data_IF_501279102949
#
_entry.id   IF_501279102949
#
_cell.length_a   1.000
_cell.length_b   1.000
_cell.length_c   1.000
_cell.angle_alpha   90.00
_cell.angle_beta   90.00
_cell.angle_gamma   90.00
#
_symmetry.space_group_name_H-M   'P 1'
#
loop_
_entity.id
_entity.type
_entity.pdbx_description
1 polymer ?
#
# COMPACT_ATOMS: atom_id res chain seq x y z
N UNK A 1 -37.01 26.07 -27.22
CA UNK A 1 -37.01 26.04 -26.07
C UNK A 1 -36.46 25.06 -25.30
N UNK A 2 -36.36 23.98 -26.41
CA UNK A 2 -35.58 22.54 -25.83
C UNK A 2 -33.75 21.87 -25.88
N UNK A 3 -33.11 23.47 -26.48
CA UNK A 3 -32.26 23.56 -27.11
C UNK A 3 -30.65 23.97 -25.85
N UNK A 4 -31.66 25.18 -25.48
CA UNK A 4 -30.51 26.19 -24.85
C UNK A 4 -30.37 25.24 -23.42
N UNK A 5 -31.58 24.68 -22.42
CA UNK A 5 -31.40 23.86 -21.25
C UNK A 5 -30.16 22.78 -21.36
N UNK A 6 -30.43 22.16 -22.60
CA UNK A 6 -29.27 21.00 -22.77
C UNK A 6 -28.09 21.74 -22.83
N UNK A 7 -28.05 22.68 -23.82
CA UNK A 7 -26.38 23.27 -24.03
C UNK A 7 -25.99 23.61 -22.72
N UNK A 8 -26.92 24.51 -22.06
CA UNK A 8 -26.14 24.71 -20.22
C UNK A 8 -25.92 23.61 -19.03
N UNK A 9 -26.37 22.38 -19.72
CA UNK A 9 -26.59 21.57 -19.01
C UNK A 9 -25.35 20.84 -19.10
N UNK A 10 -25.36 20.45 -20.33
CA UNK A 10 -23.70 20.13 -20.96
C UNK A 10 -22.43 20.84 -20.14
N UNK A 11 -22.83 22.06 -19.87
CA UNK A 11 -21.61 23.04 -19.60
C UNK A 11 -21.37 22.43 -17.95
N UNK A 12 -22.41 22.60 -17.55
CA UNK A 12 -22.58 21.91 -16.03
C UNK A 12 -22.05 20.73 -15.83
N UNK A 13 -21.91 19.35 -16.82
CA UNK A 13 -21.92 18.23 -16.78
C UNK A 13 -20.35 18.80 -16.84
N UNK A 14 -19.66 18.85 -17.92
CA UNK A 14 -18.28 19.30 -18.71
C UNK A 14 -17.69 19.78 -17.48
N UNK A 15 -18.14 20.67 -16.56
CA UNK A 15 -17.57 21.44 -15.21
C UNK A 15 -17.03 20.67 -14.21
N UNK A 16 -18.56 20.01 -13.79
CA UNK A 16 -18.33 18.75 -13.05
C UNK A 16 -17.01 17.41 -13.28
N UNK A 17 -17.26 17.20 -14.64
CA UNK A 17 -16.10 16.52 -14.65
C UNK A 17 -14.53 16.74 -14.75
N UNK A 18 -14.34 17.98 -15.32
CA UNK A 18 -12.98 18.18 -15.03
C UNK A 18 -12.83 18.58 -13.23
N UNK A 19 -14.08 19.22 -12.61
CA UNK A 19 -13.37 19.49 -10.93
C UNK A 19 -12.98 17.76 -10.67
N UNK A 20 -14.01 17.25 -10.51
CA UNK A 20 -13.65 15.23 -10.74
C UNK A 20 -12.56 14.94 -11.12
N UNK A 21 -11.99 15.01 -12.41
CA UNK A 21 -10.72 14.41 -12.79
C UNK A 21 -9.17 15.50 -11.92
N UNK A 22 -9.80 16.66 -11.55
CA UNK A 22 -8.57 17.22 -11.13
C UNK A 22 -8.42 16.76 -9.51
N UNK A 23 -9.66 16.40 -8.80
CA UNK A 23 -9.77 15.40 -7.54
C UNK A 23 -9.13 13.90 -7.52
N UNK A 24 -9.60 13.32 -8.41
CA UNK A 24 -8.97 12.27 -8.13
C UNK A 24 -7.78 12.01 -9.08
N UNK A 25 -7.40 12.79 -10.39
CA UNK A 25 -6.29 12.03 -11.47
C UNK A 25 -4.70 13.39 -11.42
N UNK A 26 -4.98 14.61 -10.70
CA UNK A 26 -4.47 15.73 -10.76
C UNK A 26 -2.88 14.64 -10.58
N UNK A 27 -2.07 15.12 -11.57
CA UNK A 27 -0.30 14.16 -11.29
C UNK A 27 0.25 14.84 -9.80
N UNK A 28 -0.17 15.81 -9.06
CA UNK A 28 0.08 16.29 -8.31
C UNK A 28 -0.27 16.19 -6.68
N UNK A 29 -1.49 15.99 -6.93
CA UNK A 29 -2.31 16.57 -5.75
C UNK A 29 -3.74 15.82 -6.39
N UNK A 30 -3.81 15.05 -6.92
CA UNK A 30 -4.71 14.21 -7.27
C UNK A 30 -5.30 12.74 -5.75
N UNK A 31 -5.99 12.62 -5.71
CA UNK A 31 -5.87 11.02 -4.66
C UNK A 31 -5.19 10.09 -5.57
N UNK A 32 -5.00 9.80 -6.73
CA UNK A 32 -4.33 8.88 -7.37
C UNK A 32 -2.93 8.96 -6.97
N UNK A 33 -2.52 10.09 -7.50
CA UNK A 33 -0.94 10.79 -6.65
C UNK A 33 -0.96 9.92 -5.11
N UNK A 34 -2.18 10.68 -4.43
CA UNK A 34 -2.14 10.02 -2.46
C UNK A 34 -2.03 8.90 -2.48
N UNK A 35 -2.74 8.24 -3.06
CA UNK A 35 -2.84 6.09 -3.17
C UNK A 35 -1.38 6.10 -3.69
N UNK A 36 -1.02 6.27 -4.66
CA UNK A 36 0.30 5.90 -5.06
C UNK A 36 1.72 6.18 -4.38
N UNK A 37 1.77 7.44 -4.04
CA UNK A 37 2.90 7.44 -2.89
C UNK A 37 2.16 6.69 -1.73
N UNK A 38 1.32 7.18 -0.69
CA UNK A 38 1.14 6.49 0.35
C UNK A 38 0.89 4.52 0.64
N UNK A 39 0.78 4.47 -0.57
CA UNK A 39 -0.14 2.89 -0.56
C UNK A 39 0.92 2.11 -1.57
N UNK A 40 0.64 2.21 -2.55
CA UNK A 40 1.15 1.72 -4.03
C UNK A 40 2.48 1.51 -4.28
N UNK A 41 3.71 2.82 -3.95
CA UNK A 41 5.12 2.75 -4.20
C UNK A 41 6.14 1.85 -3.16
N UNK A 42 6.00 0.92 -3.30
CA UNK A 42 7.05 0.01 -2.77
C UNK A 42 5.99 -0.68 -1.54
N UNK A 43 5.24 0.12 -0.70
CA UNK A 43 4.83 0.12 0.75
C UNK A 43 3.98 -0.98 1.08
N UNK A 44 2.80 -0.96 0.31
CA UNK A 44 2.27 -2.19 -0.07
C UNK A 44 3.03 -4.26 -0.18
N UNK A 45 3.64 -3.81 -1.12
CA UNK A 45 4.39 -5.27 -1.40
C UNK A 45 5.43 -5.57 -0.80
N UNK A 46 6.27 -4.73 -0.18
CA UNK A 46 7.09 -4.71 0.77
C UNK A 46 6.71 -4.77 2.06
N UNK A 47 5.48 -4.40 2.30
CA UNK A 47 4.82 -4.78 3.98
C UNK A 47 4.40 -6.51 3.46
N UNK A 48 3.74 -6.94 2.69
CA UNK A 48 3.58 -8.13 2.58
C UNK A 48 4.55 -9.10 2.26
N UNK A 49 5.86 -9.07 1.61
CA UNK A 49 7.31 -9.82 1.44
C UNK A 49 8.06 -9.83 3.09
N UNK A 50 7.76 -8.90 3.52
CA UNK A 50 8.86 -8.47 4.80
C UNK A 50 8.89 -9.89 5.78
N UNK A 51 8.15 -10.55 6.05
CA UNK A 51 7.88 -11.58 6.63
C UNK A 51 8.32 -12.90 6.28
N UNK A 52 7.93 -13.03 4.73
CA UNK A 52 8.05 -14.29 4.20
C UNK A 52 9.79 -14.07 4.04
N UNK A 53 9.90 -13.00 3.52
CA UNK A 53 11.73 -12.70 3.49
C UNK A 53 12.67 -12.89 4.91
N UNK A 54 12.49 -12.39 5.70
CA UNK A 54 12.77 -12.66 6.86
C UNK A 54 12.53 -14.27 7.70
N UNK A 55 11.60 -14.43 7.27
CA UNK A 55 11.69 -16.43 7.75
C UNK A 55 12.01 -17.24 6.33
N UNK A 56 12.58 -16.52 5.55
CA UNK A 56 13.57 -17.88 4.32
C UNK A 56 12.52 -17.98 4.20
N UNK A 57 11.04 -17.81 3.64
CA UNK A 57 10.47 -18.55 3.03
C UNK A 57 9.60 -17.93 1.62
N UNK A 58 10.58 -16.94 1.37
CA UNK A 58 10.66 -16.42 0.05
C UNK A 58 11.69 -17.12 -0.96
N UNK A 59 11.28 -17.01 -2.05
CA UNK A 59 12.35 -17.25 -3.03
C UNK A 59 12.65 -16.73 -3.89
N UNK A 60 13.99 -16.36 -4.26
CA UNK A 60 14.11 -15.24 -5.38
C UNK A 60 13.55 -14.91 -6.29
N UNK A 61 13.17 -13.96 -6.20
CA UNK A 61 12.60 -13.33 -7.84
C UNK A 61 13.96 -13.26 -8.88
N UNK A 62 14.02 -13.20 -9.65
CA UNK A 62 14.60 -12.62 -10.60
C UNK A 62 14.01 -12.06 -12.37
N UNK A 63 12.43 -12.41 -12.52
CA UNK A 63 11.89 -11.96 -13.54
C UNK A 63 10.24 -12.19 -12.62
N UNK A 64 9.61 -11.61 -13.47
CA UNK A 64 7.66 -11.60 -13.04
C UNK A 64 7.20 -12.74 -12.67
N UNK A 65 7.56 -13.28 -13.09
CA UNK A 65 7.19 -14.83 -12.88
C UNK A 65 8.50 -16.30 -12.69
N UNK A 66 9.52 -15.58 -12.68
CA UNK A 66 10.91 -16.24 -12.41
C UNK A 66 11.23 -16.44 -11.35
N UNK A 67 11.27 -17.31 -10.46
CA UNK A 67 11.68 -17.76 -9.13
C UNK A 67 12.68 -18.75 -8.87
N UNK A 68 13.57 -18.28 -8.47
CA UNK A 68 14.61 -19.15 -8.10
C UNK A 68 14.58 -19.82 -6.45
N UNK A 69 14.87 -20.65 -5.94
CA UNK A 69 14.94 -21.47 -4.73
C UNK A 69 15.91 -20.27 -3.68
N UNK A 70 15.63 -20.81 -2.02
CA UNK A 70 15.84 -20.09 -1.22
C UNK A 70 17.69 -20.45 -1.01
N UNK A 71 19.03 -20.56 -1.13
CA UNK A 71 19.72 -21.02 -0.82
C UNK A 71 20.07 -21.51 0.76
N UNK A 72 19.51 -20.75 1.24
CA UNK A 72 19.56 -20.78 2.81
C UNK A 72 19.25 -22.10 3.47
N UNK A 73 18.03 -22.91 3.38
CA UNK A 73 17.47 -23.88 3.15
C UNK A 73 18.70 -25.40 2.64
N UNK A 74 19.92 -24.77 1.73
CA UNK A 74 20.11 -26.08 1.43
C UNK A 74 21.45 -26.12 2.16
N UNK A 75 22.01 -24.61 2.46
CA UNK A 75 22.91 -24.14 3.38
C UNK A 75 22.96 -24.94 4.44
N UNK A 76 21.84 -25.20 5.11
CA UNK A 76 21.84 -24.88 6.40
C UNK A 76 21.23 -26.81 6.55
N UNK A 77 20.43 -27.16 5.74
CA UNK A 77 20.13 -28.67 5.61
C UNK A 77 20.79 -29.58 4.54
N UNK A 78 22.01 -29.13 4.45
CA UNK A 78 23.10 -29.68 3.27
C UNK A 78 22.98 -31.42 3.66
N UNK A 79 22.84 -31.72 4.93
CA UNK A 79 23.16 -32.95 5.35
C UNK A 79 21.55 -33.89 5.03
N UNK A 80 20.11 -33.58 4.41
CA UNK A 80 19.46 -33.96 3.62
C UNK A 80 19.75 -34.62 2.43
N UNK A 81 19.19 -35.90 2.12
CA UNK A 81 19.10 -36.37 0.68
C UNK A 81 18.85 -35.04 -0.19
N UNK A 82 19.24 -34.81 -1.47
CA UNK A 82 18.80 -33.51 -2.16
C UNK A 82 17.53 -33.86 -3.11
N UNK A 83 16.51 -35.21 -2.91
CA UNK A 83 15.26 -35.02 -3.12
C UNK A 83 14.85 -34.73 -2.50
N UNK A 84 15.15 -33.94 -1.02
CA UNK A 84 14.41 -33.81 0.27
C UNK A 84 14.17 -32.20 -0.04
N UNK A 85 15.40 -32.07 -0.86
CA UNK A 85 16.10 -30.02 -0.82
C UNK A 85 14.87 -29.74 -1.75
N UNK A 86 15.42 -30.70 -2.83
CA UNK A 86 14.31 -30.58 -4.33
C UNK A 86 13.12 -30.14 -4.08
N UNK A 87 12.19 -31.21 -3.32
CA UNK A 87 11.27 -31.25 -2.86
C UNK A 87 10.89 -29.68 -1.99
N UNK A 88 11.44 -29.33 -1.27
CA UNK A 88 11.86 -27.73 -0.34
C UNK A 88 11.49 -26.94 -1.17
N UNK A 89 12.34 -26.73 -2.03
CA UNK A 89 12.65 -25.50 -3.22
C UNK A 89 11.58 -25.55 -4.49
N UNK A 90 10.85 -26.60 -4.39
CA UNK A 90 9.55 -26.66 -5.34
C UNK A 90 8.39 -26.37 -4.54
N UNK A 91 8.63 -26.44 -3.47
CA UNK A 91 7.58 -26.07 -2.52
C UNK A 91 6.87 -24.71 -2.36
N UNK A 92 8.73 -24.04 -2.04
CA UNK A 92 8.85 -22.87 -1.76
C UNK A 92 8.54 -21.80 -2.71
N UNK A 93 8.72 -22.00 -4.03
CA UNK A 93 8.68 -22.18 -5.21
C UNK A 93 7.21 -21.52 -5.81
N UNK A 94 6.29 -22.61 -5.60
CA UNK A 94 5.21 -23.04 -6.36
C UNK A 94 4.53 -21.55 -5.35
N UNK A 95 4.47 -21.67 -3.62
CA UNK A 95 4.10 -20.85 -3.03
C UNK A 95 4.30 -18.88 -3.04
N UNK A 96 5.53 -18.68 -3.45
CA UNK A 96 5.88 -17.33 -3.74
C UNK A 96 5.27 -17.01 -5.36
N UNK A 97 5.28 -18.30 -6.22
CA UNK A 97 4.52 -17.86 -7.38
C UNK A 97 2.89 -17.23 -7.10
N UNK A 98 2.31 -18.10 -6.29
CA UNK A 98 1.27 -18.10 -5.95
C UNK A 98 0.86 -16.94 -5.08
N UNK A 99 1.69 -16.33 -4.16
CA UNK A 99 2.00 -14.89 -3.22
C UNK A 99 1.87 -13.97 -4.10
N UNK A 100 2.51 -13.69 -4.92
CA UNK A 100 3.14 -13.11 -5.79
C UNK A 100 1.72 -12.38 -6.80
N UNK A 101 1.09 -13.76 -7.18
CA UNK A 101 0.06 -13.11 -8.07
C UNK A 101 -0.93 -12.77 -7.13
N UNK A 102 -1.33 -12.92 -5.61
CA UNK A 102 -2.38 -12.20 -5.08
C UNK A 102 -1.33 -10.65 -4.40
N UNK A 103 -0.51 -10.49 -4.20
CA UNK A 103 -0.15 -9.23 -4.03
C UNK A 103 -0.07 -7.72 -5.16
N UNK A 104 0.30 -8.81 -6.41
CA UNK A 104 0.01 -8.03 -7.89
C UNK A 104 -1.31 -7.69 -7.96
N UNK A 105 -2.08 -8.62 -7.78
CA UNK A 105 -3.59 -8.53 -7.86
C UNK A 105 -3.85 -7.39 -7.25
N UNK A 106 -3.88 -7.73 -5.82
CA UNK A 106 -3.78 -6.47 -4.49
C UNK A 106 -3.55 -5.18 -5.31
N UNK A 107 -2.17 -5.01 -5.35
CA UNK A 107 -1.82 -3.80 -5.92
C UNK A 107 -2.26 -2.96 -6.98
N UNK A 108 -2.88 -4.10 -7.98
CA UNK A 108 -3.36 -2.96 -9.01
C UNK A 108 -5.07 -2.55 -8.55
N UNK A 109 -5.74 -3.46 -7.76
CA UNK A 109 -6.99 -2.66 -7.09
C UNK A 109 -6.80 -1.75 -6.52
N UNK A 110 -5.91 -1.10 -5.86
CA UNK A 110 -5.29 0.32 -5.47
C UNK A 110 -5.56 1.50 -6.46
N UNK A 111 -5.80 1.14 -7.58
CA UNK A 111 -5.74 2.18 -8.68
C UNK A 111 -7.26 2.83 -8.28
N UNK A 112 -7.19 4.12 -8.96
CA UNK A 112 -8.37 4.97 -9.49
C UNK A 112 -8.71 4.01 -10.65
N UNK A 113 -10.04 3.55 -10.98
CA UNK A 113 -10.74 3.19 -12.71
C UNK A 113 -10.51 4.75 -12.95
N UNK A 114 -9.89 4.75 -14.30
CA UNK A 114 -9.82 6.03 -15.40
C UNK A 114 -10.72 5.15 -16.43
N UNK A 115 -11.13 3.89 -16.87
CA UNK A 115 -11.63 3.43 -17.98
C UNK A 115 -10.83 3.00 -19.09
N UNK A 116 -9.85 3.77 -19.36
CA UNK A 116 -8.38 3.85 -20.06
C UNK A 116 -7.34 2.82 -19.97
N UNK A 117 -7.25 2.34 -19.37
CA UNK A 117 -5.95 1.10 -18.33
C UNK A 117 -6.83 -0.33 -18.32
N UNK A 118 -7.92 -0.72 -18.34
CA UNK A 118 -8.11 -2.21 -18.34
C UNK A 118 -8.17 -2.34 -17.39
N UNK A 119 -8.29 -1.76 -16.23
CA UNK A 119 -8.17 -2.30 -14.93
C UNK A 119 -9.38 -2.17 -14.22
N UNK A 120 -10.11 -3.38 -14.23
CA UNK A 120 -11.24 -3.48 -13.56
C UNK A 120 -11.41 -3.58 -11.86
N UNK A 121 -10.82 -2.66 -11.51
CA UNK A 121 -10.44 -1.96 -10.28
C UNK A 121 -12.01 -1.00 -9.86
N UNK A 122 -12.95 -1.96 -9.17
CA UNK A 122 -14.15 -1.44 -8.83
C UNK A 122 -13.63 -0.66 -7.59
N UNK A 123 -12.86 -0.65 -6.40
CA UNK A 123 -12.29 -0.24 -5.37
C UNK A 123 -12.33 1.55 -5.27
N UNK A 124 -11.77 1.83 -6.34
CA UNK A 124 -11.61 3.65 -6.24
C UNK A 124 -12.29 3.99 -7.90
N UNK A 125 -13.54 3.39 -7.72
CA UNK A 125 -14.42 4.19 -9.12
C UNK A 125 -15.39 5.23 -8.43
N UNK A 126 -14.93 6.74 -8.93
CA UNK A 126 -15.86 8.08 -8.86
C UNK A 126 -16.96 8.38 -9.89
N UNK A 127 -17.79 8.37 -9.10
CA UNK A 127 -19.06 9.10 -10.02
C UNK A 127 -19.84 9.99 -9.43
N UNK A 128 -20.35 11.22 -10.18
CA UNK A 128 -21.09 11.77 -9.33
C UNK A 128 -22.59 11.49 -9.81
N UNK A 129 -23.35 11.43 -8.93
CA UNK A 129 -24.51 10.68 -9.08
C UNK A 129 -25.70 11.39 -9.88
N UNK A 130 -26.73 11.19 -10.36
CA UNK A 130 -27.62 11.81 -11.16
C UNK A 130 -28.05 12.87 -10.24
N UNK A 131 -28.83 12.64 -9.23
CA UNK A 131 -29.25 13.54 -8.16
C UNK A 131 -28.40 14.53 -7.71
N UNK A 132 -27.20 14.30 -7.34
CA UNK A 132 -26.37 15.72 -7.01
C UNK A 132 -25.95 16.50 -8.37
N UNK A 133 -25.52 15.74 -9.35
CA UNK A 133 -25.41 16.68 -10.40
C UNK A 133 -26.71 17.23 -10.85
N UNK A 134 -28.21 17.21 -10.46
CA UNK A 134 -29.09 17.84 -11.44
C UNK A 134 -29.51 18.61 -9.54
N UNK A 135 -28.97 18.37 -8.74
CA UNK A 135 -28.83 19.27 -7.52
C UNK A 135 -27.82 20.54 -7.59
N UNK A 136 -26.88 20.56 -7.92
CA UNK A 136 -25.79 21.34 -8.77
C UNK A 136 -26.17 22.20 -9.72
N UNK A 137 -26.40 21.38 -10.46
CA UNK A 137 -27.33 22.36 -11.80
C UNK A 137 -28.24 23.38 -11.56
N UNK A 138 -29.03 23.12 -10.50
CA UNK A 138 -30.53 23.95 -10.23
C UNK A 138 -29.74 25.21 -9.42
N UNK A 139 -28.21 24.95 -8.68
CA UNK A 139 -27.90 26.05 -7.55
C UNK A 139 -27.05 27.31 -8.99
N UNK A 140 -26.39 26.28 -9.85
CA UNK A 140 -24.94 26.77 -10.30
C UNK A 140 -24.93 28.29 -10.81
N UNK A 141 -26.20 29.24 -10.97
CA UNK A 141 -26.12 30.38 -10.81
C UNK A 141 -26.12 31.17 -9.78
N UNK A 142 -26.55 30.55 -8.58
CA UNK A 142 -26.09 30.89 -7.12
C UNK A 142 -24.80 30.75 -6.62
N UNK A 143 -23.82 29.66 -6.89
CA UNK A 143 -22.79 29.17 -6.59
C UNK A 143 -21.41 30.37 -7.65
N UNK A 144 -20.64 30.86 -6.26
CA UNK A 144 -18.99 31.06 -6.78
C UNK A 144 -18.47 29.90 -7.13
N UNK A 145 -17.57 30.29 -8.37
CA UNK A 145 -16.40 29.33 -8.93
C UNK A 145 -15.83 28.02 -7.60
N UNK A 146 -15.13 28.97 -6.28
CA UNK A 146 -14.56 28.79 -5.21
C UNK A 146 -15.57 27.34 -4.32
N UNK A 147 -17.40 28.22 -4.02
CA UNK A 147 -17.65 27.55 -3.32
C UNK A 147 -18.39 26.10 -4.29
N UNK A 148 -18.48 26.18 -5.65
CA UNK A 148 -19.01 24.97 -6.24
C UNK A 148 -17.57 23.89 -6.05
N UNK A 149 -15.85 24.17 -6.82
CA UNK A 149 -15.00 23.30 -6.02
C UNK A 149 -15.31 22.57 -5.13
N UNK A 150 -15.42 23.44 -3.45
CA UNK A 150 -15.66 23.16 -2.03
C UNK A 150 -16.76 22.27 -1.81
N UNK A 151 -17.89 22.29 -2.71
CA UNK A 151 -19.14 21.57 -2.81
C UNK A 151 -18.62 20.32 -3.29
N UNK A 152 -17.88 19.80 -4.57
CA UNK A 152 -17.80 18.99 -4.94
C UNK A 152 -16.60 18.01 -4.24
N UNK A 153 -15.51 19.15 -4.03
CA UNK A 153 -14.89 18.12 -3.13
C UNK A 153 -15.26 17.65 -2.25
N UNK A 154 -16.02 18.02 -1.42
CA UNK A 154 -16.73 17.95 -0.17
C UNK A 154 -17.84 16.37 -0.21
N UNK A 155 -17.99 16.43 -1.56
CA UNK A 155 -19.13 15.32 -2.35
C UNK A 155 -18.29 13.95 -2.43
N UNK A 156 -16.74 14.22 -2.98
CA UNK A 156 -15.92 13.22 -3.18
C UNK A 156 -15.25 13.04 -2.09
N UNK A 157 -14.82 13.43 -1.22
CA UNK A 157 -14.01 13.01 0.40
C UNK A 157 -15.37 12.44 1.11
N UNK A 158 -16.45 12.48 0.97
CA UNK A 158 -17.58 11.37 1.33
C UNK A 158 -17.32 9.78 0.70
N UNK A 159 -16.79 9.98 -0.51
CA UNK A 159 -17.08 8.94 -1.26
C UNK A 159 -15.70 8.39 -1.20
N UNK A 160 -14.51 8.97 -1.03
CA UNK A 160 -13.10 8.57 -0.70
C UNK A 160 -13.54 7.56 0.36
N UNK A 161 -14.05 8.78 1.77
CA UNK A 161 -13.83 8.03 2.79
C UNK A 161 -14.45 6.21 2.84
N UNK A 162 -15.51 6.48 2.16
CA UNK A 162 -16.62 5.14 2.35
C UNK A 162 -15.18 4.09 1.28
N UNK A 163 -15.15 4.45 0.07
CA UNK A 163 -14.33 3.57 -0.57
C UNK A 163 -12.83 2.89 0.43
N UNK A 164 -12.66 4.11 1.32
CA UNK A 164 -11.21 3.66 2.18
C UNK A 164 -12.14 2.80 3.06
N UNK A 165 -13.04 2.79 3.70
CA UNK A 165 -13.67 2.06 4.32
C UNK A 165 -13.72 0.78 4.16
N UNK A 166 -14.60 0.51 2.68
CA UNK A 166 -14.38 -0.56 1.84
C UNK A 166 -13.12 -1.05 2.00
N UNK A 167 -12.25 -0.37 1.56
CA UNK A 167 -10.60 -1.37 0.95
C UNK A 167 -9.91 -1.45 2.66
N UNK A 168 -10.09 -0.98 3.69
CA UNK A 168 -10.18 -1.26 4.90
C UNK A 168 -10.39 -2.59 5.18
N UNK A 169 -11.78 -2.93 5.59
CA UNK A 169 -12.38 -4.01 5.33
C UNK A 169 -12.61 -5.05 4.25
N UNK A 170 -13.12 -5.46 3.42
CA UNK A 170 -14.17 -6.22 2.70
C UNK A 170 -12.14 -6.20 1.68
N UNK A 171 -11.55 -5.16 1.52
CA UNK A 171 -10.69 -5.99 0.41
C UNK A 171 -9.08 -6.21 1.20
N UNK A 172 -8.69 -5.78 2.40
CA UNK A 172 -7.45 -6.39 3.12
C UNK A 172 -8.25 -7.50 3.23
N UNK A 173 -9.31 -8.19 4.33
CA UNK A 173 -9.97 -9.15 4.91
C UNK A 173 -9.47 -10.52 3.39
N UNK A 174 -9.90 -9.65 2.58
CA UNK A 174 -9.84 -11.13 1.15
C UNK A 174 -8.88 -11.18 0.87
N UNK A 175 -7.58 -10.28 0.63
CA UNK A 175 -5.77 -10.57 0.61
C UNK A 175 -5.68 -11.20 1.73
N UNK A 176 -5.58 -10.96 2.82
CA UNK A 176 -5.09 -11.89 4.01
C UNK A 176 -5.72 -13.08 3.85
N UNK A 177 -7.27 -13.26 4.05
CA UNK A 177 -7.59 -14.82 3.59
C UNK A 177 -7.04 -15.66 2.67
N UNK A 178 -6.63 -15.41 0.76
CA UNK A 178 -5.94 -15.29 0.45
C UNK A 178 -4.48 -16.06 0.69
N UNK A 179 -4.20 -15.32 1.32
CA UNK A 179 -2.24 -15.26 1.34
C UNK A 179 -2.49 -16.53 2.82
N UNK A 180 -3.44 -16.69 3.97
CA UNK A 180 -3.31 -17.82 4.83
C UNK A 180 -3.93 -18.74 4.27
N UNK A 181 -4.44 -18.62 3.47
CA UNK A 181 -5.09 -20.13 2.60
C UNK A 181 -3.69 -20.33 1.88
N UNK A 182 -3.12 -19.86 0.83
CA UNK A 182 -1.75 -20.15 0.20
C UNK A 182 -0.29 -20.53 1.68
N UNK A 183 -0.43 -20.25 2.51
CA UNK A 183 0.26 -20.91 3.61
C UNK A 183 0.28 -21.90 4.46
N UNK A 184 -1.61 -22.27 4.50
CA UNK A 184 -1.95 -23.11 4.74
C UNK A 184 -1.46 -24.54 3.53
N UNK A 185 -1.85 -23.90 2.69
CA UNK A 185 -1.35 -24.90 1.21
C UNK A 185 0.67 -25.78 1.46
N UNK A 186 1.30 -24.55 1.16
CA UNK A 186 2.76 -24.69 1.58
C UNK A 186 3.13 -25.66 2.55
N UNK A 187 1.99 -25.65 3.91
CA UNK A 187 2.34 -26.23 4.91
C UNK A 187 1.74 -27.78 4.88
N UNK A 188 0.65 -27.85 4.49
CA UNK A 188 0.19 -29.10 4.11
C UNK A 188 1.17 -29.77 2.81
N UNK A 189 1.38 -29.06 2.02
CA UNK A 189 2.39 -29.85 0.94
C UNK A 189 3.73 -30.19 1.47
N UNK A 190 4.23 -29.61 2.36
CA UNK A 190 5.58 -29.74 2.99
C UNK A 190 5.88 -31.14 4.21
N UNK A 191 4.02 -31.67 4.62
CA UNK A 191 3.73 -32.52 5.64
C UNK A 191 3.52 -33.69 4.40
N UNK A 192 2.64 -33.82 3.48
CA UNK A 192 2.45 -34.73 2.50
C UNK A 192 3.45 -35.25 1.66
N UNK A 193 4.72 -34.40 1.40
CA UNK A 193 5.56 -35.23 0.40
C UNK A 193 6.85 -35.05 1.54
N UNK A 194 6.46 -35.88 2.68
CA UNK A 194 7.35 -36.32 3.94
C UNK A 194 8.64 -35.29 4.39
N UNK A 195 8.38 -33.76 3.57
CA UNK A 195 9.31 -33.05 4.00
C UNK A 195 9.27 -31.92 5.21
N UNK A 196 8.82 -32.71 6.47
CA UNK A 196 8.68 -32.20 7.58
C UNK A 196 9.84 -32.12 8.47
N UNK A 197 10.46 -30.97 8.15
CA UNK A 197 11.41 -30.59 8.51
C UNK A 197 11.15 -29.42 9.71
N UNK A 198 11.22 -29.54 10.61
CA UNK A 198 10.26 -28.71 12.01
C UNK A 198 11.25 -26.99 12.17
N UNK A 199 12.28 -27.07 11.39
CA UNK A 199 12.56 -25.53 11.22
C UNK A 199 12.00 -25.22 10.21
N UNK A 200 11.55 -25.58 8.91
CA UNK A 200 10.93 -24.90 8.16
C UNK A 200 8.85 -24.36 8.64
N UNK A 201 8.79 -25.58 8.92
CA UNK A 201 7.59 -25.36 9.98
C UNK A 201 7.60 -24.73 10.64
N UNK A 202 8.13 -24.10 11.27
CA UNK A 202 8.42 -22.95 12.35
C UNK A 202 8.49 -21.66 11.80
N UNK A 203 9.44 -21.53 10.39
CA UNK A 203 9.30 -20.80 9.64
C UNK A 203 8.28 -20.31 9.33
N UNK A 204 7.24 -21.27 8.33
CA UNK A 204 5.75 -20.87 7.76
C UNK A 204 5.56 -20.31 8.81
N UNK A 205 4.88 -20.98 9.88
CA UNK A 205 4.60 -20.08 11.26
C UNK A 205 4.30 -19.00 11.35
N UNK A 206 5.55 -18.65 12.00
CA UNK A 206 6.27 -17.42 11.93
C UNK A 206 5.75 -16.36 11.10
N UNK A 207 6.20 -16.88 9.59
CA UNK A 207 5.68 -15.91 8.84
C UNK A 207 4.15 -15.32 8.98
N UNK A 208 3.27 -16.76 9.23
CA UNK A 208 1.87 -16.53 9.08
C UNK A 208 1.74 -15.03 10.14
N UNK A 209 2.04 -15.56 11.28
CA UNK A 209 2.00 -14.27 12.34
C UNK A 209 2.73 -13.26 12.24
N UNK A 210 3.59 -13.30 12.00
CA UNK A 210 4.43 -11.92 11.48
C UNK A 210 3.54 -11.42 9.77
N UNK A 211 3.01 -12.17 9.07
CA UNK A 211 1.86 -11.47 8.17
C UNK A 211 0.37 -10.57 9.13
N UNK A 212 0.14 -11.73 9.82
CA UNK A 212 -1.13 -10.83 10.81
C UNK A 212 -0.73 -9.11 11.24
N UNK A 213 0.25 -8.77 11.85
CA UNK A 213 0.58 -7.73 11.99
C UNK A 213 0.99 -6.90 10.91
N UNK A 214 1.16 -7.61 9.45
CA UNK A 214 1.44 -6.55 8.15
C UNK A 214 0.05 -6.15 8.16
N UNK A 215 -0.89 -7.40 7.76
CA UNK A 215 -2.53 -6.73 7.92
C UNK A 215 -2.73 -5.96 8.69
N UNK A 216 -3.01 -6.07 9.90
CA UNK A 216 -3.20 -4.90 10.49
C UNK A 216 -3.10 -3.60 10.35
N UNK A 217 -1.50 -3.30 10.30
CA UNK A 217 -0.71 -2.17 9.90
C UNK A 217 -1.30 -1.92 8.33
N UNK A 218 -1.74 -2.27 7.37
CA UNK A 218 -2.16 -2.60 6.42
C UNK A 218 -3.78 -1.97 6.22
N UNK A 219 -4.71 -2.07 7.11
CA UNK A 219 -5.46 -1.40 7.47
C UNK A 219 -5.72 -0.14 8.28
N UNK A 220 -4.36 0.48 8.79
CA UNK A 220 -4.46 1.74 9.35
C UNK A 220 -4.03 2.50 7.94
N UNK A 221 -3.81 2.14 6.92
CA UNK A 221 -3.13 2.90 5.83
C UNK A 221 -4.17 3.34 4.99
N UNK A 222 -5.41 2.68 4.96
CA UNK A 222 -6.30 2.89 4.55
C UNK A 222 -7.84 4.17 5.25
N UNK A 223 -6.89 4.56 6.64
CA UNK A 223 -7.97 5.52 7.48
C UNK A 223 -7.40 6.56 7.05
N UNK A 224 -8.14 6.85 6.34
CA UNK A 224 -8.07 8.41 5.32
C UNK A 224 -8.93 9.59 6.22
N UNK A 225 -9.83 9.28 7.39
CA UNK A 225 -10.34 10.29 8.07
C UNK A 225 -9.54 10.90 9.14
N UNK A 226 -8.77 10.08 9.29
CA UNK A 226 -7.68 10.35 10.87
C UNK A 226 -6.30 11.24 10.02
N UNK A 227 -6.23 11.17 8.85
CA UNK A 227 -5.20 11.43 8.27
C UNK A 227 -4.74 13.80 8.35
N UNK A 228 -6.30 13.97 8.14
CA UNK A 228 -6.51 15.45 7.57
C UNK A 228 -7.16 16.22 9.01
N UNK A 229 -6.67 15.46 10.02
CA UNK A 229 -7.52 16.49 11.04
C UNK A 229 -6.86 17.54 12.41
N UNK A 230 -5.58 16.49 12.47
CA UNK A 230 -4.81 17.27 13.43
C UNK A 230 -3.59 17.74 13.20
N UNK A 231 -3.21 18.96 13.39
CA UNK A 231 -1.69 18.98 13.30
C UNK A 231 -1.22 18.61 14.18
N UNK A 232 0.32 18.33 13.11
CA UNK A 232 1.34 17.30 13.57
C UNK A 232 2.32 17.43 14.00
N UNK A 233 3.16 17.33 15.21
CA UNK A 233 4.75 18.01 15.37
C UNK A 233 5.51 16.78 14.08
N UNK A 234 6.38 17.18 13.84
CA UNK A 234 7.32 17.04 13.16
C UNK A 234 7.79 15.54 13.40
N UNK A 235 8.10 15.22 14.98
CA UNK A 235 8.64 14.48 15.58
C UNK A 235 7.98 12.88 15.45
N UNK A 236 6.66 13.29 15.77
CA UNK A 236 5.97 12.07 14.64
C UNK A 236 5.64 12.13 13.64
N UNK A 237 5.78 12.22 12.61
CA UNK A 237 6.23 12.05 11.37
C UNK A 237 7.81 11.81 11.22
N UNK A 238 8.83 12.09 11.86
CA UNK A 238 10.08 11.09 11.70
C UNK A 238 10.04 10.13 12.62
N UNK A 239 9.34 9.45 13.37
CA UNK A 239 9.54 8.33 14.14
C UNK A 239 8.37 7.40 13.30
N UNK A 240 7.10 7.97 12.46
CA UNK A 240 6.27 7.46 11.83
C UNK A 240 7.27 6.65 10.31
N UNK A 241 8.40 7.66 9.77
CA UNK A 241 8.76 7.51 8.48
C UNK A 241 10.26 6.33 8.93
N UNK A 242 10.79 6.30 10.49
CA UNK A 242 11.70 5.17 10.85
C UNK A 242 10.93 3.98 10.89
N UNK A 243 9.25 4.34 11.30
CA UNK A 243 8.98 2.53 11.72
C UNK A 243 8.44 2.16 10.47
N UNK A 244 8.53 2.96 9.28
CA UNK A 244 8.38 2.17 7.93
C UNK A 244 9.54 2.25 7.36
N UNK A 245 10.60 2.81 7.19
CA UNK A 245 11.88 2.31 7.38
C UNK A 245 12.32 1.46 7.33
N UNK A 246 12.05 0.91 9.10
CA UNK A 246 12.58 -0.47 9.43
C UNK A 246 11.91 -1.61 9.15
N UNK A 247 10.56 -1.75 8.32
CA UNK A 247 9.78 -2.74 7.60
C UNK A 247 10.65 -2.43 6.12
N UNK A 248 11.03 -2.28 5.62
CA UNK A 248 11.46 -2.32 4.21
C UNK A 248 13.39 -2.60 4.74
N UNK A 249 13.36 -2.84 5.83
CA UNK A 249 15.48 -3.16 5.80
C UNK A 249 14.88 -4.37 7.47
N UNK A 250 14.21 -4.96 7.48
CA UNK A 250 13.98 -5.63 8.94
C UNK A 250 15.31 -6.63 9.44
N UNK A 251 16.16 -6.19 8.44
CA UNK A 251 17.43 -6.77 9.20
C UNK A 251 18.56 -5.92 9.16
N UNK A 252 18.14 -4.62 8.89
CA UNK A 252 19.14 -3.40 9.57
C UNK A 252 18.63 -2.77 10.87
N UNK A 253 19.64 -2.99 11.94
CA UNK A 253 19.46 -2.28 12.78
C UNK A 253 20.02 -0.25 12.59
N UNK A 254 18.70 0.46 12.75
CA UNK A 254 19.42 2.07 12.56
C UNK A 254 18.70 2.44 13.55
N UNK A 255 19.64 3.58 13.58
CA UNK A 255 18.92 4.87 14.91
C UNK A 255 18.73 6.15 14.13
N UNK A 256 17.60 6.66 14.06
CA UNK A 256 17.59 7.81 14.23
C UNK A 256 17.91 8.48 15.28
N UNK A 257 18.87 9.86 15.13
CA UNK A 257 19.09 10.96 16.45
C UNK A 257 19.32 12.10 15.22
N UNK A 258 18.76 13.22 16.36
CA UNK A 258 18.79 14.30 15.77
C UNK A 258 18.36 15.30 16.67
N UNK A 259 18.29 16.49 16.20
CA UNK A 259 17.84 18.18 17.15
C UNK A 259 16.64 18.41 15.95
N UNK A 260 15.71 18.40 16.45
CA UNK A 260 14.49 18.61 16.10
C UNK A 260 14.29 20.16 16.88
N UNK A 261 14.69 21.59 16.79
CA UNK A 261 14.41 23.02 17.20
C UNK A 261 13.30 23.20 16.68
N UNK A 262 12.86 22.65 15.91
CA UNK A 262 11.14 23.49 15.35
C UNK A 262 9.91 23.07 16.42
N UNK A 263 9.54 24.09 17.21
CA UNK A 263 8.01 24.07 17.95
C UNK A 263 7.27 24.38 16.88
N UNK A 264 7.31 23.96 15.50
CA UNK A 264 6.14 24.37 14.36
C UNK A 264 5.51 23.23 14.43
N UNK A 265 3.80 23.40 14.32
CA UNK A 265 3.10 22.26 14.15
C UNK A 265 2.95 22.74 12.99
N UNK A 266 2.45 21.14 11.81
CA UNK A 266 2.34 21.18 10.69
C UNK A 266 1.37 20.73 10.84
N UNK A 267 0.01 21.58 9.68
CA UNK A 267 -1.04 21.08 8.93
C UNK A 267 -1.34 20.14 9.02
N UNK A 268 -2.22 19.20 9.67
CA UNK A 268 -2.53 17.74 9.23
C UNK A 268 -2.42 16.83 8.34
N UNK A 269 -3.11 17.94 6.94
CA UNK A 269 -3.22 17.56 5.80
C UNK A 269 -1.77 17.07 4.90
N UNK A 270 -0.87 17.57 5.67
CA UNK A 270 0.61 17.30 5.40
C UNK A 270 1.58 16.08 5.77
N UNK A 271 0.51 15.36 6.74
CA UNK A 271 1.37 14.02 7.60
C UNK A 271 1.78 13.32 6.56
N UNK A 272 1.06 12.66 5.91
CA UNK A 272 1.34 11.57 5.00
C UNK A 272 2.59 12.38 3.78
N UNK A 273 2.90 13.09 3.37
CA UNK A 273 3.77 13.96 2.37
C UNK A 273 4.86 13.75 3.50
N UNK A 274 4.96 14.20 4.82
CA UNK A 274 5.84 14.63 5.33
C UNK A 274 6.59 13.30 5.55
N UNK A 275 5.86 12.56 5.90
CA UNK A 275 6.32 10.95 6.42
C UNK A 275 7.02 10.21 5.10
N UNK A 276 5.91 10.86 4.30
CA UNK A 276 6.73 9.90 2.78
C UNK A 276 8.15 10.72 2.66
N UNK A 277 8.27 11.70 2.48
CA UNK A 277 9.48 12.28 2.12
C UNK A 277 10.72 11.77 3.00
N UNK A 278 9.91 12.03 4.85
CA UNK A 278 11.39 11.32 5.22
C UNK A 278 11.45 10.22 5.20
N UNK A 279 10.32 8.95 4.81
CA UNK A 279 10.82 7.95 4.60
C UNK A 279 11.75 7.08 3.16
N UNK A 280 11.63 8.65 2.30
CA UNK A 280 12.41 8.65 1.07
C UNK A 280 13.99 8.65 1.20
N UNK A 281 14.18 9.80 2.30
CA UNK A 281 15.07 10.16 2.43
C UNK A 281 15.96 9.17 3.82
N UNK A 282 15.61 8.61 4.18
CA UNK A 282 16.05 7.42 5.41
C UNK A 282 16.06 6.45 4.56
N UNK A 283 15.53 5.86 3.58
CA UNK A 283 15.74 4.64 2.42
C UNK A 283 16.73 5.11 1.25
N UNK A 284 16.71 6.41 0.78
CA UNK A 284 18.22 6.69 -0.12
C UNK A 284 18.98 6.81 1.02
N UNK A 285 19.16 7.22 2.16
CA UNK A 285 20.84 6.81 3.17
C UNK A 285 21.07 5.39 3.77
N UNK A 286 19.98 4.84 3.20
CA UNK A 286 20.34 3.09 4.05
C UNK A 286 20.76 2.46 2.66
N UNK A 287 20.10 3.06 1.35
CA UNK A 287 20.78 2.43 -0.13
C UNK A 287 22.00 2.74 -0.21
N UNK A 288 22.59 3.66 0.15
CA UNK A 288 23.85 4.51 -0.44
C UNK A 288 24.81 4.33 0.30
N UNK A 289 24.64 3.94 1.76
CA UNK A 289 25.07 3.31 2.49
C UNK A 289 25.78 1.84 2.70
N UNK A 290 27.72 1.91 2.85
CA UNK A 290 27.61 0.77 3.19
C UNK A 290 27.45 -0.07 3.65
N UNK A 291 26.69 -1.46 3.54
CA UNK A 291 26.02 -2.65 4.48
C UNK A 291 27.57 -2.82 5.41
N UNK A 292 27.28 -2.19 6.85
CA UNK A 292 27.68 -2.36 8.14
C UNK A 292 26.14 -2.97 9.10
N UNK A 293 26.76 -3.36 9.99
CA UNK A 293 25.66 -3.95 11.34
C UNK A 293 25.26 -2.62 12.04
N UNK A 294 25.24 -2.00 12.20
CA UNK A 294 24.78 -0.89 12.58
C UNK A 294 24.65 0.16 11.89
N UNK A 295 23.51 1.35 11.59
CA UNK A 295 23.39 2.34 11.43
C UNK A 295 23.19 3.66 11.72
N UNK A 296 23.96 4.79 11.99
CA UNK A 296 23.27 5.71 12.74
C UNK A 296 23.01 7.22 11.76
N UNK A 297 21.75 7.24 11.64
CA UNK A 297 21.22 8.23 10.91
C UNK A 297 20.95 9.71 11.83
N UNK A 298 21.95 11.03 11.27
CA UNK A 298 21.86 12.29 12.14
C UNK A 298 20.98 12.96 11.13
N UNK A 299 19.63 13.45 11.75
CA UNK A 299 19.20 14.51 11.22
C UNK A 299 19.16 16.35 12.08
N UNK A 300 19.65 17.45 11.27
CA UNK A 300 19.22 18.63 12.02
C UNK A 300 18.23 19.46 11.06
N UNK A 301 17.20 19.62 12.18
CA UNK A 301 16.31 20.00 11.36
C UNK A 301 15.47 21.52 12.34
#
# INVERSE_FOLDING_TARGET
>A
FYSSDNEFFNGVMALLYKITNAYTLDKLYGLDQSLNMGIRHGGFVNLLWAPLKRNNISAKKHDENKFSPNPVWRTDFGYFKDSILDGIDNALVEFNKKANAIINQAKNKVHIDTGEFGYNSKLFEFSLEPDYQASVASRIDSLSAETLIDDVFLYLDKQTNEKMAIARGEFVDSIEKDMFEEIKNLKDKLESDGLDVIAIQRAVSKSKDELKESFIQLRTWFDWAKQTKTNFDLNVALKKAESAASQYYPWLKFNLSGYNNSTSNFLGQYFTDTVMILTLIIDNALKHSNPRDNYHITYNI
#
